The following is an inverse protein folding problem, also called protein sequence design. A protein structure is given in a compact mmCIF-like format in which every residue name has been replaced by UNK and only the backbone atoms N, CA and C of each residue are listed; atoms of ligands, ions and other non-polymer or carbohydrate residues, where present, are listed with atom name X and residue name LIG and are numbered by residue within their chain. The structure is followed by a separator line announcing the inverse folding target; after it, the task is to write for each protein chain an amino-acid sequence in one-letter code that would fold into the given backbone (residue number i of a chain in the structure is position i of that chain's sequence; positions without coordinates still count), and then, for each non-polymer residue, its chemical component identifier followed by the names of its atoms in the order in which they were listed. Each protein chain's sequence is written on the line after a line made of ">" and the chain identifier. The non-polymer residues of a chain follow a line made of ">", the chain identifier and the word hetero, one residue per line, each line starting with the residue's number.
data_IF_566578585589
#
_entry.id   IF_566578585589
#
_cell.length_a   1.000
_cell.length_b   1.000
_cell.length_c   1.000
_cell.angle_alpha   90.00
_cell.angle_beta   90.00
_cell.angle_gamma   90.00
#
_symmetry.space_group_name_H-M   'P 1'
#
loop_
_entity.id
_entity.type
_entity.pdbx_description
1 polymer ?
#
# COMPACT_ATOMS: atom_id res chain seq x y z
N UNK A 1 -0.35 1.38 -0.53
CA UNK A 1 0.27 0.23 -0.42
C UNK A 1 -1.17 -0.83 -0.86
N UNK A 2 -0.51 -1.38 -1.38
CA UNK A 2 -1.64 -2.75 -2.02
C UNK A 2 -1.15 -4.02 -1.78
N UNK A 3 -2.13 -4.62 -1.39
CA UNK A 3 -1.54 -6.70 -0.78
C UNK A 3 -1.64 -7.01 -2.67
N UNK A 4 -0.69 -7.71 -3.18
CA UNK A 4 -0.90 -8.19 -4.48
C UNK A 4 -1.72 -9.43 -4.66
N UNK A 5 -1.85 -10.55 -3.46
CA UNK A 5 -3.06 -11.84 -3.76
C UNK A 5 -4.03 -11.52 -3.38
N UNK A 6 -4.03 -10.68 -2.22
CA UNK A 6 -5.51 -10.51 -1.73
C UNK A 6 -6.03 -8.91 -2.73
N UNK A 7 -5.07 -8.30 -3.04
CA UNK A 7 -5.71 -6.57 -3.30
C UNK A 7 -6.61 -5.90 -2.88
N UNK A 8 -5.94 -6.40 -1.48
CA UNK A 8 -6.06 -5.59 -0.44
C UNK A 8 -5.62 -4.22 -0.16
N UNK A 9 -6.37 -3.16 -0.17
CA UNK A 9 -5.85 -1.63 0.53
C UNK A 9 -5.06 -1.64 1.94
N UNK A 10 -3.90 -1.97 2.37
CA UNK A 10 -3.64 -1.72 3.24
C UNK A 10 -3.52 -0.22 4.19
N UNK A 11 -2.62 0.54 3.22
CA UNK A 11 -2.14 1.59 3.59
C UNK A 11 -2.06 2.72 2.54
N UNK A 12 -2.45 3.90 3.08
CA UNK A 12 -2.37 5.37 2.12
C UNK A 12 -2.02 6.49 2.97
N UNK A 13 -1.57 7.23 2.06
CA UNK A 13 -0.94 8.70 3.19
C UNK A 13 -0.84 9.96 1.89
N UNK A 14 -1.71 11.22 2.69
CA UNK A 14 -1.62 11.89 1.76
C UNK A 14 -1.14 13.70 2.62
N UNK A 15 -0.18 13.46 1.59
CA UNK A 15 1.44 14.94 2.03
C UNK A 15 1.41 15.85 1.05
N UNK A 16 2.21 16.74 1.27
CA UNK A 16 2.83 17.59 0.10
C UNK A 16 3.81 16.80 -0.86
N UNK A 17 4.15 16.34 -0.53
CA UNK A 17 5.75 15.37 -1.23
C UNK A 17 5.16 13.57 -1.07
N UNK A 18 5.58 13.25 -1.88
CA UNK A 18 5.87 11.47 -2.12
C UNK A 18 6.82 11.19 -1.12
N UNK A 19 7.98 11.67 -0.45
CA UNK A 19 8.58 11.25 0.72
C UNK A 19 7.72 11.31 2.08
N UNK A 20 7.00 12.70 2.28
CA UNK A 20 6.10 12.48 3.65
C UNK A 20 5.02 11.56 3.36
N UNK A 21 3.95 11.40 2.69
CA UNK A 21 3.06 10.44 2.25
C UNK A 21 3.26 9.36 2.27
N UNK A 22 5.22 8.51 1.87
CA UNK A 22 5.49 7.36 2.40
C UNK A 22 5.72 7.30 3.37
N UNK A 23 6.28 8.28 4.00
CA UNK A 23 6.39 7.88 6.02
C UNK A 23 5.04 7.38 6.21
N UNK A 24 4.02 8.19 5.70
CA UNK A 24 2.82 7.73 6.40
C UNK A 24 2.16 6.20 6.31
N UNK A 25 2.52 5.86 5.19
CA UNK A 25 2.21 4.41 4.80
C UNK A 25 3.12 3.48 5.57
N UNK A 26 4.47 3.74 5.40
CA UNK A 26 5.30 3.36 6.41
C UNK A 26 4.60 3.31 7.75
N UNK A 27 4.85 4.10 8.39
CA UNK A 27 4.46 4.11 9.83
C UNK A 27 3.16 3.17 10.13
N UNK A 28 2.28 3.22 9.41
CA UNK A 28 1.22 2.72 9.13
C UNK A 28 1.08 1.51 9.08
N UNK A 29 2.04 0.71 8.49
CA UNK A 29 2.50 -1.08 7.93
C UNK A 29 3.18 -1.21 9.41
N UNK A 30 3.58 0.36 10.29
CA UNK A 30 4.53 -0.21 11.32
C UNK A 30 3.70 -0.99 12.69
N UNK A 31 2.80 -0.02 12.34
CA UNK A 31 1.64 -0.17 13.61
C UNK A 31 0.91 -1.16 13.65
N UNK A 32 0.69 -2.45 12.31
CA UNK A 32 -0.21 -2.52 11.77
C UNK A 32 0.70 -4.20 11.51
N UNK A 33 1.65 -4.28 12.13
CA UNK A 33 2.48 -5.47 12.45
C UNK A 33 3.73 -6.12 11.90
N UNK A 34 4.40 -4.49 11.10
CA UNK A 34 5.40 -4.66 10.50
C UNK A 34 6.77 -3.73 10.98
N UNK A 35 7.04 -4.38 12.51
CA UNK A 35 7.37 -3.55 13.46
C UNK A 35 9.02 -3.44 13.17
N UNK A 36 9.69 -4.82 12.98
CA UNK A 36 10.59 -4.69 13.25
C UNK A 36 11.53 -4.26 11.13
N UNK A 37 10.69 -4.33 10.15
CA UNK A 37 11.18 -3.66 9.03
C UNK A 37 9.54 -3.66 8.16
N UNK A 38 10.12 -3.02 7.00
CA UNK A 38 8.79 -3.19 5.79
C UNK A 38 8.89 -4.73 5.08
N UNK A 39 7.28 -4.58 4.82
CA UNK A 39 6.81 -6.09 4.13
C UNK A 39 7.91 -6.14 2.79
N UNK A 40 7.81 -7.17 2.44
CA UNK A 40 8.36 -6.87 0.30
C UNK A 40 7.63 -5.93 -0.25
N UNK A 41 8.26 -5.10 -0.77
CA UNK A 41 7.39 -4.03 -1.98
C UNK A 41 8.24 -3.65 -3.12
N UNK A 42 7.03 -3.22 -4.14
CA UNK A 42 7.54 -2.64 -5.54
C UNK A 42 7.06 -1.02 -5.45
N UNK A 43 8.04 -0.21 -6.01
CA UNK A 43 7.51 1.33 -6.31
C UNK A 43 7.74 1.68 -8.08
N UNK A 44 7.30 2.70 -8.69
CA UNK A 44 7.51 3.20 -9.16
C UNK A 44 8.96 3.67 -9.10
N UNK A 45 9.68 4.53 -9.76
CA UNK A 45 10.75 4.60 -10.06
C UNK A 45 10.92 6.50 -9.64
N UNK A 46 9.67 7.00 -8.71
CA UNK A 46 9.74 8.13 -8.38
C UNK A 46 10.19 8.16 -6.76
N UNK A 47 10.67 9.32 -6.80
CA UNK A 47 11.64 9.55 -5.63
C UNK A 47 11.07 9.96 -4.49
N UNK A 48 11.82 9.58 -3.63
CA UNK A 48 11.50 9.63 -1.76
C UNK A 48 11.37 8.60 -1.10
N UNK A 49 10.87 7.60 -1.65
CA UNK A 49 10.33 6.01 -0.95
C UNK A 49 11.85 5.72 0.06
N UNK A 50 12.67 5.60 -0.53
CA UNK A 50 14.09 5.19 0.18
C UNK A 50 14.46 6.28 1.35
N UNK A 51 14.39 7.49 1.28
CA UNK A 51 14.27 8.66 2.27
C UNK A 51 13.68 7.98 3.31
N UNK A 52 11.83 7.98 3.21
CA UNK A 52 10.83 7.56 3.72
C UNK A 52 10.51 6.27 4.54
N UNK A 53 11.54 5.21 3.68
CA UNK A 53 11.84 4.03 4.70
C UNK A 53 13.00 3.87 5.50
N UNK A 54 14.35 4.81 5.44
CA UNK A 54 15.00 4.72 5.68
C UNK A 54 14.97 6.11 7.27
N UNK A 55 13.57 6.85 7.07
CA UNK A 55 13.16 7.69 8.43
C UNK A 55 12.64 6.39 9.27
N UNK A 56 11.48 5.19 8.16
CA UNK A 56 10.71 5.12 9.54
C UNK A 56 10.88 3.61 9.95
N UNK A 57 11.81 2.89 9.22
CA UNK A 57 12.35 1.76 9.27
C UNK A 57 14.21 1.77 9.80
N UNK A 58 14.91 2.28 9.24
CA UNK A 58 16.26 3.04 9.49
C UNK A 58 16.92 2.94 10.80
N UNK A 59 18.04 2.75 11.36
CA UNK A 59 19.00 2.26 12.21
C UNK A 59 19.68 3.23 12.36
N UNK A 60 20.31 3.77 13.33
CA UNK A 60 21.60 4.27 13.70
C UNK A 60 22.47 3.39 13.95
N UNK A 61 23.61 2.94 13.34
CA UNK A 61 24.55 1.93 13.90
C UNK A 61 25.02 2.67 15.30
N UNK A 62 24.72 1.39 15.90
CA UNK A 62 25.99 1.57 17.26
C UNK A 62 27.58 2.50 16.60
N UNK A 63 27.72 3.06 17.51
CA UNK A 63 29.24 3.83 17.61
C UNK A 63 30.38 2.82 18.51
N UNK A 64 31.35 2.73 17.23
CA UNK A 64 32.29 1.70 17.51
C UNK A 64 33.74 1.93 16.95
N UNK A 65 33.96 2.99 17.01
CA UNK A 65 34.78 3.69 16.82
C UNK A 65 35.63 5.19 17.82
N UNK A 66 36.79 5.87 16.93
CA UNK A 66 37.02 7.48 17.31
C UNK A 66 36.52 8.28 16.31
N UNK A 67 36.07 9.69 17.08
CA UNK A 67 35.21 10.59 15.91
C UNK A 67 33.76 10.77 16.04
N UNK A 68 33.53 11.62 15.57
CA UNK A 68 32.17 11.64 15.56
C UNK A 68 31.35 10.62 15.49
N UNK A 69 30.02 10.34 16.68
CA UNK A 69 29.02 9.31 16.39
C UNK A 69 27.84 9.63 15.08
N UNK A 70 27.58 8.15 14.72
CA UNK A 70 26.70 8.34 13.13
C UNK A 70 25.14 8.87 13.72
N UNK A 71 24.85 9.42 13.34
CA UNK A 71 23.71 10.33 13.07
C UNK A 71 22.76 9.58 12.19
N UNK A 72 22.95 9.10 10.67
CA UNK A 72 22.48 9.07 9.68
C UNK A 72 21.67 7.78 10.36
N UNK A 73 20.64 7.54 10.10
CA UNK A 73 20.06 6.09 9.89
C UNK A 73 20.24 5.19 8.70
N UNK A 74 20.79 4.23 8.41
CA UNK A 74 20.90 3.38 7.61
C UNK A 74 20.28 1.92 7.72
N UNK A 75 20.00 1.50 6.21
CA UNK A 75 19.17 -0.01 6.57
C UNK A 75 19.60 -0.96 7.47
N UNK A 76 18.76 -1.64 7.21
CA UNK A 76 18.94 -2.87 7.99
C UNK A 76 18.83 -4.29 7.36
N UNK A 77 19.24 -5.30 7.42
CA UNK A 77 19.17 -6.62 6.88
C UNK A 77 17.50 -7.06 6.77
N UNK A 78 17.46 -7.71 5.62
CA UNK A 78 16.11 -8.26 5.59
C UNK A 78 15.22 -7.26 4.77
N UNK A 79 15.57 -6.21 4.93
CA UNK A 79 14.17 -4.99 3.38
C UNK A 79 14.78 -6.22 2.24
N UNK A 80 13.39 -6.27 1.74
CA UNK A 80 13.66 -6.25 0.03
C UNK A 80 12.32 -5.20 -0.28
N UNK A 81 13.14 -4.57 -1.42
CA UNK A 81 12.48 -3.30 -1.96
C UNK A 81 13.32 -2.83 -3.61
N UNK A 82 12.26 -2.65 -4.42
CA UNK A 82 12.62 -3.05 -5.77
C UNK A 82 11.94 -1.83 -6.73
N UNK A 83 12.09 -0.90 -7.06
CA UNK A 83 11.79 -0.40 -8.60
C UNK A 83 11.86 -0.59 -9.20
N UNK A 84 10.63 -0.45 -10.17
CA UNK A 84 10.34 -0.48 -11.92
C UNK A 84 10.24 1.21 -12.20
N UNK A 85 11.53 0.99 -12.83
CA UNK A 85 11.55 2.45 -13.51
C UNK A 85 11.65 2.51 -15.45
N UNK A 86 9.99 3.51 -15.62
CA UNK A 86 9.99 3.27 -17.37
C UNK A 86 11.35 4.19 -17.63
N UNK A 87 11.64 3.36 -19.02
CA UNK A 87 12.24 3.91 -20.05
C UNK A 87 11.33 4.21 -20.82
N UNK A 88 12.26 5.99 -21.13
CA UNK A 88 11.51 7.08 -22.14
C UNK A 88 12.25 6.96 -22.77
N UNK A 89 11.79 7.23 -24.57
CA UNK A 89 12.43 7.94 -25.77
C UNK A 89 12.67 9.08 -25.18
N UNK A 90 13.90 9.94 -25.86
CA UNK A 90 12.72 11.90 -26.32
C UNK A 90 12.08 12.29 -26.55
N UNK A 91 10.97 11.53 -26.73
CA UNK A 91 9.31 11.47 -26.81
C UNK A 91 8.43 11.56 -25.95
N UNK A 92 9.70 11.28 -24.76
CA UNK A 92 8.81 10.70 -23.75
C UNK A 92 7.68 9.24 -23.69
N UNK A 93 7.66 8.74 -24.56
CA UNK A 93 6.90 7.47 -24.59
C UNK A 93 7.78 6.27 -23.69
N UNK A 94 6.73 5.48 -23.15
CA UNK A 94 7.42 4.69 -22.33
C UNK A 94 8.17 3.35 -23.49
N UNK A 95 9.08 2.99 -23.61
CA UNK A 95 9.77 2.31 -24.18
C UNK A 95 10.18 0.73 -23.84
N UNK A 96 10.20 0.72 -22.35
CA UNK A 96 10.56 -0.25 -21.46
C UNK A 96 10.17 -0.03 -20.50
N UNK A 97 10.93 -1.36 -19.33
CA UNK A 97 10.64 -1.34 -17.94
C UNK A 97 12.11 -1.76 -17.05
N UNK A 98 12.72 -1.18 -16.58
CA UNK A 98 13.99 -1.15 -15.61
C UNK A 98 13.53 -1.92 -14.40
N UNK A 99 13.98 -3.15 -13.79
CA UNK A 99 13.95 -3.51 -12.37
C UNK A 99 15.45 -3.36 -12.15
N UNK A 100 14.99 -2.27 -11.34
CA UNK A 100 16.04 -1.85 -9.73
C UNK A 100 15.94 -2.45 -8.59
N UNK A 101 16.78 -3.21 -8.01
CA UNK A 101 17.00 -3.14 -6.70
C UNK A 101 17.22 -2.30 -5.63
N UNK A 102 16.77 -1.99 -4.71
CA UNK A 102 17.25 -0.85 -4.04
C UNK A 102 17.91 -1.42 -3.03
N UNK A 103 17.16 -2.46 -2.12
CA UNK A 103 17.05 -3.37 -0.94
C UNK A 103 17.03 -4.51 -0.99
N UNK A 104 18.14 -5.38 -0.71
CA UNK A 104 18.01 -6.81 -0.04
C UNK A 104 18.74 -7.33 -2.01
N UNK A 105 18.82 -8.89 -1.81
CA UNK A 105 19.64 -9.88 -2.40
C UNK A 105 18.98 -9.55 -3.75
N UNK A 106 19.38 -9.62 -5.07
CA UNK A 106 18.73 -9.11 -6.44
C UNK A 106 18.17 -10.26 -6.88
N UNK A 107 18.59 -11.56 -6.99
CA UNK A 107 17.87 -12.77 -7.17
C UNK A 107 16.96 -12.95 -6.04
N UNK A 108 16.83 -13.24 -5.00
CA UNK A 108 15.86 -13.13 -4.41
C UNK A 108 14.82 -12.08 -4.18
N UNK A 109 15.07 -11.30 -4.58
CA UNK A 109 13.85 -10.27 -4.63
C UNK A 109 13.50 -10.39 -6.08
N UNK A 110 13.86 -10.11 -7.72
CA UNK A 110 13.24 -10.69 -8.47
C UNK A 110 12.65 -11.39 -8.59
N UNK A 111 12.91 -12.81 -7.71
CA UNK A 111 11.69 -14.06 -7.55
C UNK A 111 10.38 -13.59 -6.66
N UNK A 112 10.65 -12.93 -6.02
CA UNK A 112 9.51 -13.09 -4.96
C UNK A 112 8.88 -11.80 -5.24
N UNK A 113 8.76 -10.76 -5.71
CA UNK A 113 8.65 -9.59 -5.94
C UNK A 113 8.16 -9.95 -7.80
N UNK A 114 6.73 -8.99 -8.11
CA UNK A 114 6.34 -9.30 -9.38
C UNK A 114 7.15 -8.19 -9.99
N UNK A 115 7.41 -8.67 -11.06
CA UNK A 115 7.95 -7.38 -12.14
C UNK A 115 7.21 -6.52 -13.20
N UNK A 116 5.96 -5.82 -12.32
CA UNK A 116 4.81 -4.94 -12.86
C UNK A 116 4.11 -4.16 -11.50
N UNK A 117 3.92 -2.95 -12.10
CA UNK A 117 3.07 -2.20 -10.94
C UNK A 117 1.41 -2.51 -11.49
N UNK A 118 0.61 -3.06 -12.08
CA UNK A 118 -0.30 -3.01 -12.80
C UNK A 118 -1.52 -3.03 -11.81
N UNK A 119 -1.24 -3.95 -10.42
CA UNK A 119 -2.39 -3.41 -9.57
C UNK A 119 -2.64 -2.32 -8.86
N UNK A 120 -1.24 -2.03 -8.37
CA UNK A 120 -1.32 -0.31 -7.79
C UNK A 120 -1.64 0.70 -9.11
N UNK A 121 -1.47 0.50 -10.05
CA UNK A 121 -1.96 1.47 -11.40
C UNK A 121 -3.33 1.39 -11.50
N UNK A 122 -4.27 0.20 -11.41
CA UNK A 122 -5.44 -0.08 -11.66
C UNK A 122 -6.03 0.16 -10.11
N UNK A 123 -5.18 0.35 -9.06
CA UNK A 123 -5.90 0.72 -8.10
C UNK A 123 -6.06 2.29 -7.91
N UNK A 124 -4.92 3.01 -8.57
CA UNK A 124 -5.39 4.36 -8.59
C UNK A 124 -6.45 4.83 -9.45
N UNK A 125 -6.21 3.97 -10.72
CA UNK A 125 -7.74 4.07 -11.78
C UNK A 125 -8.75 4.04 -10.99
N UNK A 126 -9.27 3.02 -10.47
CA UNK A 126 -10.64 2.46 -9.49
C UNK A 126 -11.35 3.46 -8.44
N UNK A 127 -9.58 4.52 -7.34
CA UNK A 127 -10.24 5.27 -6.54
C UNK A 127 -10.61 6.18 -7.31
N UNK A 128 -9.66 7.13 -8.39
CA UNK A 128 -10.21 8.08 -9.32
C UNK A 128 -11.91 8.37 -9.71
N UNK A 129 -12.32 7.03 -10.10
CA UNK A 129 -13.37 6.47 -10.25
C UNK A 129 -14.70 6.34 -9.65
N UNK A 130 -14.29 6.06 -8.72
CA UNK A 130 -14.96 5.99 -6.75
C UNK A 130 -14.92 7.40 -6.50
N UNK A 131 -14.24 8.01 -6.16
CA UNK A 131 -13.86 9.31 -5.45
C UNK A 131 -13.12 10.65 -6.60
N UNK A 132 -14.40 10.99 -6.99
CA UNK A 132 -14.06 12.48 -7.86
C UNK A 132 -13.29 13.50 -7.46
N UNK A 133 -12.99 13.23 -5.42
CA UNK A 133 -12.03 14.26 -4.91
C UNK A 133 -10.38 14.16 -5.16
N UNK A 134 -10.25 12.70 -6.11
CA UNK A 134 -8.87 12.27 -6.08
C UNK A 134 -8.58 12.43 -7.75
N UNK A 135 -9.42 12.66 -8.56
CA UNK A 135 -9.42 13.36 -9.58
C UNK A 135 -8.56 14.34 -10.11
N UNK A 136 -7.40 14.44 -11.08
CA UNK A 136 -6.53 15.56 -11.45
C UNK A 136 -7.16 16.74 -12.24
N UNK A 137 -6.93 17.88 -11.55
CA UNK A 137 -7.84 19.02 -12.26
C UNK A 137 -9.55 19.26 -12.28
N UNK A 138 -9.92 18.23 -11.55
CA UNK A 138 -11.67 18.37 -11.12
C UNK A 138 -11.75 19.37 -10.20
N UNK A 139 -13.48 20.02 -10.66
CA UNK A 139 -13.71 20.53 -9.58
C UNK A 139 -14.49 20.24 -8.38
N UNK A 140 -14.43 18.68 -8.25
CA UNK A 140 -15.02 18.09 -6.99
C UNK A 140 -13.88 18.45 -5.50
N UNK A 141 -12.74 19.19 -5.57
CA UNK A 141 -11.65 18.44 -4.78
C UNK A 141 -12.16 19.16 -3.25
N UNK A 142 -11.92 18.77 -2.21
CA UNK A 142 -11.89 18.89 -1.03
C UNK A 142 -11.45 20.63 -0.53
N UNK A 143 -12.37 21.24 0.22
CA UNK A 143 -11.80 22.48 0.75
C UNK A 143 -11.32 22.18 2.19
N UNK A 144 -11.25 21.29 2.70
CA UNK A 144 -10.70 20.77 4.04
C UNK A 144 -9.98 19.32 3.92
N UNK A 145 -8.71 19.27 4.58
CA UNK A 145 -7.61 18.22 4.31
C UNK A 145 -8.30 16.97 5.25
N UNK A 146 -8.85 16.95 6.40
CA UNK A 146 -10.16 16.47 7.29
C UNK A 146 -10.90 15.25 6.23
N UNK A 147 -11.93 16.24 5.29
CA UNK A 147 -12.75 15.74 4.31
C UNK A 147 -11.89 15.00 3.35
N UNK A 148 -10.95 15.17 2.71
CA UNK A 148 -10.41 14.49 2.10
C UNK A 148 -9.75 13.25 2.20
N UNK A 149 -8.98 13.34 3.77
CA UNK A 149 -9.13 11.98 4.12
C UNK A 149 -9.93 11.27 4.45
N UNK A 150 -10.97 11.94 4.80
CA UNK A 150 -12.41 10.96 5.32
C UNK A 150 -12.88 10.48 4.22
N UNK A 151 -12.49 10.91 2.91
CA UNK A 151 -13.33 10.49 1.87
C UNK A 151 -12.68 9.38 1.23
N UNK A 152 -10.70 9.65 1.57
CA UNK A 152 -9.96 8.36 1.12
C UNK A 152 -10.40 7.45 1.99
N UNK A 153 -10.36 7.27 3.08
CA UNK A 153 -10.95 6.16 4.32
C UNK A 153 -11.95 5.26 3.96
N UNK A 154 -12.90 5.83 3.46
CA UNK A 154 -14.16 5.67 2.82
C UNK A 154 -14.23 5.17 1.63
N UNK A 155 -13.57 5.35 0.78
CA UNK A 155 -12.89 4.68 -0.65
C UNK A 155 -12.56 3.46 -0.37
N UNK A 156 -11.70 3.32 0.71
CA UNK A 156 -10.80 2.83 0.74
C UNK A 156 -11.68 1.30 1.89
N UNK A 157 -12.18 1.77 2.39
CA UNK A 157 -13.36 0.80 3.19
C UNK A 157 -14.31 0.14 2.43
N UNK A 158 -14.83 1.13 1.70
CA UNK A 158 -16.03 0.52 0.66
C UNK A 158 -14.94 -0.33 -0.12
N UNK A 159 -14.41 -0.26 -0.68
CA UNK A 159 -13.05 -0.75 -1.83
C UNK A 159 -12.99 -2.19 -1.29
N UNK A 160 -12.07 -2.26 -0.19
CA UNK A 160 -12.15 -3.53 0.93
C UNK A 160 -12.76 -4.48 1.07
N UNK A 161 -14.13 -3.98 1.57
CA UNK A 161 -15.16 -4.57 2.33
C UNK A 161 -16.62 -5.05 1.48
N UNK A 162 -16.89 -4.37 0.89
CA UNK A 162 -18.03 -3.79 0.05
C UNK A 162 -17.66 -4.44 -1.67
N UNK A 163 -16.89 -3.71 -1.99
CA UNK A 163 -16.73 -4.10 -3.79
C UNK A 163 -15.76 -5.28 -3.98
N UNK A 164 -16.71 -6.07 -4.69
CA UNK A 164 -16.36 -7.57 -5.37
C UNK A 164 -15.64 -7.15 -6.86
N UNK A 165 -13.98 -7.87 -6.67
CA UNK A 165 -13.10 -7.47 -7.54
C UNK A 165 -12.89 -8.57 -8.44
N UNK A 166 -13.53 -8.27 -9.64
CA UNK A 166 -13.20 -9.64 -11.31
C UNK A 166 -12.20 -10.02 -11.14
N UNK A 167 -11.05 -9.77 -10.52
CA UNK A 167 -10.01 -10.53 -10.70
C UNK A 167 -9.69 -11.29 -9.09
N UNK A 168 -10.59 -11.54 -8.39
CA UNK A 168 -10.74 -12.65 -7.15
C UNK A 168 -11.40 -13.48 -7.16
N UNK A 169 -12.82 -13.25 -8.51
CA UNK A 169 -13.74 -14.10 -8.11
C UNK A 169 -13.44 -15.86 -8.68
N UNK A 170 -13.95 -16.61 -8.03
CA UNK A 170 -13.52 -18.25 -7.67
C UNK A 170 -14.63 -18.45 -8.38
N UNK A 171 -14.33 -19.73 -8.90
CA UNK A 171 -15.26 -20.68 -9.78
C UNK A 171 -16.07 -21.55 -9.11
N UNK A 172 -17.30 -21.49 -8.88
CA UNK A 172 -18.29 -22.53 -8.34
C UNK A 172 -18.74 -23.66 -9.08
N UNK A 173 -17.95 -24.59 -8.68
CA UNK A 173 -18.43 -25.83 -9.81
C UNK A 173 -19.37 -26.51 -9.16
N UNK A 174 -20.25 -25.77 -9.04
CA UNK A 174 -22.16 -26.83 -9.13
C UNK A 174 -22.35 -26.70 -10.40
N UNK A 175 -22.97 -28.08 -10.65
CA UNK A 175 -24.15 -28.71 -11.59
C UNK A 175 -23.78 -28.63 -13.28
N UNK A 176 -22.31 -28.92 -13.25
CA UNK A 176 -21.65 -28.21 -14.65
C UNK A 176 -22.03 -27.04 -15.76
N UNK A 177 -22.45 -26.03 -14.41
CA UNK A 177 -22.16 -24.40 -15.05
C UNK A 177 -21.12 -23.85 -13.70
N UNK A 178 -20.27 -22.92 -15.12
CA UNK A 178 -19.00 -22.29 -14.45
C UNK A 178 -19.84 -20.91 -13.99
N UNK A 179 -20.15 -21.03 -12.51
CA UNK A 179 -20.40 -19.86 -12.09
C UNK A 179 -19.36 -18.93 -11.25
N UNK A 180 -19.45 -18.09 -11.09
CA UNK A 180 -18.29 -17.34 -10.70
C UNK A 180 -18.72 -16.33 -9.53
N UNK A 181 -18.44 -16.83 -8.38
CA UNK A 181 -18.81 -15.97 -7.00
C UNK A 181 -17.87 -14.63 -7.20
N UNK A 182 -18.42 -14.47 -6.45
CA UNK A 182 -18.14 -12.64 -5.83
C UNK A 182 -17.04 -12.87 -4.48
N UNK A 183 -16.17 -12.28 -4.90
CA UNK A 183 -14.84 -12.15 -3.50
C UNK A 183 -14.57 -10.19 -3.58
N UNK A 184 -14.51 -9.73 -2.63
CA UNK A 184 -14.17 -8.58 -2.15
C UNK A 184 -13.03 -8.75 -1.32
N UNK A 185 -11.63 -7.78 -1.48
CA UNK A 185 -10.58 -7.65 -1.39
C UNK A 185 -10.13 -8.26 0.37
N UNK A 186 -11.45 -7.76 1.12
CA UNK A 186 -11.33 -8.43 2.46
C UNK A 186 -11.60 -9.91 2.70
N UNK A 187 -12.50 -10.31 1.83
CA UNK A 187 -12.62 -11.93 1.78
C UNK A 187 -11.16 -12.45 1.51
N UNK A 188 -10.64 -12.40 -0.20
CA UNK A 188 -9.57 -13.14 -0.46
C UNK A 188 -8.05 -12.67 0.89
N UNK A 189 -8.36 -12.17 2.00
CA UNK A 189 -7.59 -11.85 2.69
C UNK A 189 -7.96 -12.31 4.09
N UNK A 190 -8.90 -12.81 4.22
CA UNK A 190 -9.98 -13.77 5.02
C UNK A 190 -10.07 -13.09 6.45
N UNK A 191 -10.79 -11.66 6.13
CA UNK A 191 -11.47 -10.99 7.24
C UNK A 191 -12.50 -10.99 7.17
N UNK A 192 -13.51 -11.32 6.82
CA UNK A 192 -14.38 -11.82 6.42
C UNK A 192 -15.11 -13.17 5.54
N UNK A 193 -16.20 -13.70 5.50
CA UNK A 193 -16.54 -14.75 4.65
C UNK A 193 -17.78 -14.22 3.49
N UNK A 194 -17.91 -13.38 3.72
CA UNK A 194 -19.11 -12.16 2.55
C UNK A 194 -18.41 -11.39 2.34
N UNK A 195 -19.11 -10.62 1.23
CA UNK A 195 -19.05 -9.01 1.01
C UNK A 195 -20.04 -8.07 1.46
N UNK A 196 -19.66 -7.14 2.66
CA UNK A 196 -20.44 -6.17 3.26
C UNK A 196 -21.43 -5.21 2.30
N UNK A 197 -22.42 -5.36 3.03
CA UNK A 197 -23.28 -4.03 2.49
C UNK A 197 -22.62 -2.23 2.79
N UNK A 198 -23.34 -1.57 1.89
CA UNK A 198 -22.70 0.01 2.86
C UNK A 198 -23.34 0.14 4.04
N UNK A 199 -24.41 -0.55 4.42
CA UNK A 199 -25.11 -0.53 5.44
C UNK A 199 -24.32 -1.29 6.98
N UNK A 200 -24.00 -2.40 6.70
CA UNK A 200 -23.23 -3.32 7.23
C UNK A 200 -22.03 -2.51 7.51
N UNK A 201 -21.17 -1.87 6.95
CA UNK A 201 -19.91 -0.91 7.08
C UNK A 201 -19.94 0.17 7.81
N UNK A 202 -21.16 1.05 7.55
CA UNK A 202 -21.32 2.32 8.40
C UNK A 202 -21.77 2.08 9.92
N UNK A 203 -22.43 0.73 9.89
CA UNK A 203 -22.77 0.18 11.32
C UNK A 203 -21.90 -0.42 12.02
N UNK A 204 -20.72 -0.26 11.71
CA UNK A 204 -19.73 -1.67 11.85
C UNK A 204 -18.89 -0.45 12.99
N UNK A 205 -19.17 -0.38 14.12
CA UNK A 205 -18.95 0.03 15.46
C UNK A 205 -17.19 -0.61 15.30
N UNK A 206 -16.39 -0.03 15.21
CA UNK A 206 -14.90 0.06 16.03
C UNK A 206 -14.83 -0.42 17.19
N UNK A 207 -14.73 -1.44 18.08
CA UNK A 207 -14.75 -1.17 19.74
C UNK A 207 -13.55 -0.28 19.84
N UNK A 208 -13.81 0.60 20.66
CA UNK A 208 -12.66 1.68 21.71
C UNK A 208 -11.47 1.08 21.83
N UNK A 209 -10.78 1.74 21.53
CA UNK A 209 -8.92 0.80 21.45
C UNK A 209 -8.84 0.64 23.01
N UNK A 210 -9.03 -0.58 23.95
CA UNK A 210 -8.78 -0.62 25.05
C UNK A 210 -7.47 -0.64 25.02
N UNK A 211 -6.89 0.92 25.78
CA UNK A 211 -5.62 1.61 26.03
C UNK A 211 -5.59 0.19 27.19
N UNK A 212 -4.77 -0.93 27.22
CA UNK A 212 -4.27 -1.32 28.48
C UNK A 212 -3.52 -0.47 29.15
N UNK A 213 -4.23 0.48 29.73
CA UNK A 213 -3.42 1.13 31.58
C UNK A 213 -2.43 0.34 31.80
N UNK A 214 -1.57 -0.06 31.62
CA UNK A 214 0.01 -0.46 32.68
C UNK A 214 -0.25 0.01 34.19
N UNK A 215 -1.39 -0.61 34.95
CA UNK A 215 -1.17 0.01 36.29
C UNK A 215 0.10 -1.03 36.72
N UNK A 216 1.36 -0.19 37.05
CA UNK A 216 2.41 -1.42 37.70
C UNK A 216 3.59 0.32 37.27
#
# INVERSE_FOLDING_TARGET
>A
MIEIDTRLRVAWGIAKSETQASVQVFRTLKRRGHRSGPPPFVSDGHGGIDQALLSVYGKVPAYSGWGRPPRKKQAVDGWQYMQLVKQRDAYRRVTGLETRVMYGNAAQVKRKLPAHLSYGERTHLTMRLFNSRLVRKGLAFSKSLAMHQAAAAWDDLYYNWVHAVRTLRVSAVDLGIKKWEACTPAMAAGLTMRPWTPKELLNWVIPPNVKQHSKG
#
